data_IF_407763737112
#
_entry.id   IF_407763737112
#
_cell.length_a   1.000
_cell.length_b   1.000
_cell.length_c   1.000
_cell.angle_alpha   90.00
_cell.angle_beta   90.00
_cell.angle_gamma   90.00
#
_symmetry.space_group_name_H-M   'P 1'
#
loop_
_entity.id
_entity.type
_entity.pdbx_description
1 polymer ?
#
# COMPACT_ATOMS: atom_id res chain seq x y z
N UNK A 1 11.30 10.96 -1.32
CA UNK A 1 13.15 10.63 -1.72
C UNK A 1 13.12 9.36 -2.90
N UNK A 2 12.15 9.53 -3.30
CA UNK A 2 12.75 8.01 -4.22
C UNK A 2 13.91 8.32 -5.36
N UNK A 3 14.00 9.49 -5.72
CA UNK A 3 15.15 10.13 -6.69
C UNK A 3 16.50 10.55 -6.09
N UNK A 4 17.41 10.44 -6.50
CA UNK A 4 18.49 11.27 -5.81
C UNK A 4 20.20 10.29 -6.35
N UNK A 5 20.77 11.53 -6.79
CA UNK A 5 21.96 11.27 -7.19
C UNK A 5 22.79 9.71 -7.43
N UNK A 6 22.39 9.99 -5.81
CA UNK A 6 23.48 8.19 -5.49
C UNK A 6 22.38 6.83 -6.11
N UNK A 7 21.12 7.35 -6.18
CA UNK A 7 20.71 6.11 -6.29
C UNK A 7 19.79 5.61 -7.73
N UNK A 8 19.56 6.94 -7.95
CA UNK A 8 19.77 6.86 -9.70
C UNK A 8 20.83 6.02 -10.60
N UNK A 9 22.00 5.55 -9.81
CA UNK A 9 22.80 4.95 -10.63
C UNK A 9 21.84 3.72 -10.37
N UNK A 10 21.56 3.16 -8.95
CA UNK A 10 21.33 1.84 -9.34
C UNK A 10 19.69 1.74 -9.98
N UNK A 11 19.33 2.47 -10.35
CA UNK A 11 17.99 2.67 -11.20
C UNK A 11 18.25 1.98 -12.21
N UNK A 12 19.80 2.45 -13.08
CA UNK A 12 19.95 2.62 -14.09
C UNK A 12 20.67 1.52 -14.50
N UNK A 13 21.58 0.59 -13.29
CA UNK A 13 21.92 -0.71 -13.07
C UNK A 13 21.13 -1.82 -12.99
N UNK A 14 19.44 -1.43 -12.80
CA UNK A 14 19.13 -2.71 -12.70
C UNK A 14 17.41 -2.11 -13.74
N UNK A 15 17.75 -0.98 -14.51
CA UNK A 15 16.52 -0.95 -15.62
C UNK A 15 15.88 -1.50 -16.14
N UNK A 16 17.08 -2.66 -17.18
CA UNK A 16 16.34 -3.72 -17.65
C UNK A 16 15.04 -4.75 -17.08
N UNK A 17 15.77 -5.23 -15.63
CA UNK A 17 14.94 -6.18 -14.63
C UNK A 17 14.09 -5.35 -14.15
N UNK A 18 14.05 -4.20 -14.28
CA UNK A 18 13.08 -3.07 -13.49
C UNK A 18 11.53 -2.87 -14.52
N UNK A 19 12.26 -2.50 -15.80
CA UNK A 19 11.44 -2.32 -17.24
C UNK A 19 10.53 -4.09 -17.14
N UNK A 20 10.96 -5.07 -17.25
CA UNK A 20 10.87 -6.22 -17.43
C UNK A 20 9.59 -6.40 -16.11
N UNK A 21 9.58 -6.28 -15.32
CA UNK A 21 8.68 -6.10 -14.05
C UNK A 21 7.72 -5.40 -13.87
N UNK A 22 8.11 -4.24 -14.61
CA UNK A 22 7.06 -3.13 -14.90
C UNK A 22 6.13 -3.88 -16.02
N UNK A 23 6.64 -4.12 -17.08
CA UNK A 23 5.68 -5.06 -18.50
C UNK A 23 5.04 -6.00 -17.73
N UNK A 24 5.24 -7.13 -16.87
CA UNK A 24 5.19 -8.12 -16.20
C UNK A 24 3.76 -7.22 -15.13
N UNK A 25 3.44 -6.63 -14.41
CA UNK A 25 3.03 -5.18 -14.02
C UNK A 25 1.45 -5.16 -14.84
N UNK A 26 2.09 -4.05 -15.47
CA UNK A 26 0.74 -3.50 -16.48
C UNK A 26 -0.10 -4.78 -17.43
N UNK A 27 0.93 -5.85 -17.58
CA UNK A 27 -0.06 -6.89 -17.85
C UNK A 27 -0.78 -7.85 -16.89
N UNK A 28 -0.40 -7.69 -16.11
CA UNK A 28 -1.38 -8.17 -15.13
C UNK A 28 -2.35 -7.32 -14.50
N UNK A 29 -1.92 -6.08 -14.59
CA UNK A 29 -3.28 -5.39 -14.13
C UNK A 29 -4.27 -5.02 -15.57
N UNK A 30 -4.01 -5.04 -16.83
CA UNK A 30 -4.72 -4.84 -17.28
C UNK A 30 -5.44 -6.37 -17.99
N UNK A 31 -4.95 -7.47 -16.98
CA UNK A 31 -5.64 -9.12 -17.09
C UNK A 31 -6.59 -8.41 -16.42
N UNK A 32 -6.24 -8.42 -15.46
CA UNK A 32 -7.13 -8.25 -14.17
C UNK A 32 -8.50 -7.04 -14.07
N UNK A 33 -8.02 -6.25 -15.10
CA UNK A 33 -9.57 -5.67 -15.52
C UNK A 33 -10.24 -6.57 -16.55
N UNK A 34 -9.99 -7.33 -16.95
CA UNK A 34 -11.12 -8.33 -17.80
C UNK A 34 -11.71 -9.57 -16.77
N UNK A 35 -11.55 -9.54 -15.69
CA UNK A 35 -12.15 -10.30 -15.05
C UNK A 35 -14.03 -9.74 -14.68
N UNK A 36 -14.23 -8.85 -14.40
CA UNK A 36 -15.20 -8.06 -14.25
C UNK A 36 -16.31 -8.20 -15.70
N UNK A 37 -15.52 -8.62 -16.71
CA UNK A 37 -16.15 -8.54 -18.28
C UNK A 37 -16.66 -10.10 -18.34
N UNK A 38 -16.07 -10.92 -17.39
CA UNK A 38 -16.37 -12.47 -17.56
C UNK A 38 -17.32 -13.03 -16.42
N UNK A 39 -17.55 -11.62 -15.10
CA UNK A 39 -18.84 -11.44 -14.93
C UNK A 39 -19.96 -10.73 -14.98
N UNK A 40 -20.08 -10.35 -16.16
CA UNK A 40 -20.69 -9.39 -16.68
C UNK A 40 -21.69 -10.78 -17.80
N UNK A 41 -20.87 -11.16 -18.52
CA UNK A 41 -21.10 -12.61 -19.26
C UNK A 41 -21.86 -13.22 -18.67
N UNK A 42 -21.40 -14.14 -17.28
CA UNK A 42 -22.36 -14.75 -16.67
C UNK A 42 -23.75 -14.33 -16.02
N UNK A 43 -23.93 -12.87 -15.45
CA UNK A 43 -25.43 -12.58 -15.08
C UNK A 43 -26.04 -11.89 -16.09
N UNK A 44 -25.16 -11.53 -17.17
CA UNK A 44 -26.74 -11.43 -18.42
C UNK A 44 -27.14 -12.63 -18.87
N UNK A 45 -25.99 -14.12 -18.98
CA UNK A 45 -26.22 -15.38 -19.52
C UNK A 45 -27.56 -15.96 -18.55
N UNK A 46 -27.34 -15.91 -17.45
CA UNK A 46 -28.30 -15.92 -16.48
C UNK A 46 -29.61 -15.35 -16.25
N UNK A 47 -29.86 -13.76 -16.62
CA UNK A 47 -31.00 -12.99 -17.36
C UNK A 47 -31.57 -12.97 -18.06
N UNK A 48 -30.96 -13.30 -19.18
CA UNK A 48 -31.43 -12.76 -20.70
C UNK A 48 -31.82 -14.17 -21.20
N UNK A 49 -31.00 -15.60 -21.03
CA UNK A 49 -31.05 -16.85 -21.24
C UNK A 49 -30.09 -16.47 -22.64
N UNK A 50 -29.40 -15.67 -22.66
CA UNK A 50 -28.35 -15.11 -24.15
C UNK A 50 -26.99 -14.08 -23.41
N UNK A 51 -26.41 -14.46 -24.39
CA UNK A 51 -25.24 -13.54 -24.12
C UNK A 51 -24.69 -13.64 -25.56
N UNK A 52 -24.07 -12.09 -25.58
CA UNK A 52 -23.40 -12.00 -27.06
C UNK A 52 -21.76 -12.34 -26.59
N UNK A 53 -21.37 -12.87 -27.56
CA UNK A 53 -20.13 -13.45 -28.07
C UNK A 53 -19.59 -13.05 -29.13
N UNK A 54 -18.40 -12.30 -29.18
CA UNK A 54 -18.21 -12.00 -30.66
C UNK A 54 -19.12 -11.14 -31.92
N UNK A 55 -20.15 -10.62 -30.96
CA UNK A 55 -20.95 -9.86 -32.02
C UNK A 55 -22.61 -11.04 -32.40
N UNK A 56 -22.12 -12.16 -31.70
CA UNK A 56 -23.51 -13.53 -31.85
C UNK A 56 -23.89 -13.43 -30.70
N UNK A 57 -25.15 -13.59 -30.70
CA UNK A 57 -26.37 -13.88 -29.63
C UNK A 57 -26.48 -15.14 -29.50
N UNK A 58 -25.53 -15.98 -28.72
CA UNK A 58 -25.35 -17.47 -28.58
C UNK A 58 -26.51 -17.69 -27.14
N UNK A 59 -27.24 -19.13 -27.18
CA UNK A 59 -28.16 -19.15 -26.10
C UNK A 59 -26.90 -19.55 -25.07
N UNK A 60 -27.24 -19.32 -23.36
CA UNK A 60 -26.66 -19.33 -22.57
C UNK A 60 -26.86 -21.06 -22.22
N UNK A 61 -26.12 -21.61 -22.20
CA UNK A 61 -25.70 -23.21 -22.42
C UNK A 61 -24.61 -23.36 -21.32
N UNK A 62 -24.09 -24.93 -20.98
CA UNK A 62 -23.22 -25.78 -20.42
C UNK A 62 -21.84 -25.40 -21.30
N UNK A 63 -21.91 -25.41 -22.59
CA UNK A 63 -20.92 -25.39 -23.37
C UNK A 63 -20.76 -24.07 -23.74
N UNK A 64 -21.12 -22.85 -23.51
CA UNK A 64 -21.21 -21.66 -23.75
C UNK A 64 -20.43 -21.17 -22.63
N UNK A 65 -21.17 -21.70 -20.95
CA UNK A 65 -20.22 -21.40 -19.88
C UNK A 65 -18.56 -21.91 -19.77
N UNK A 66 -18.09 -22.98 -20.27
CA UNK A 66 -17.39 -23.88 -20.19
C UNK A 66 -16.18 -23.04 -21.51
N UNK A 67 -16.41 -23.14 -22.74
CA UNK A 67 -15.62 -22.59 -23.51
C UNK A 67 -15.27 -20.75 -23.47
N UNK A 68 -16.58 -20.23 -22.53
CA UNK A 68 -16.22 -18.93 -22.84
C UNK A 68 -16.28 -17.79 -21.89
N UNK A 69 -16.08 -18.87 -20.33
CA UNK A 69 -16.31 -18.03 -19.20
C UNK A 69 -15.10 -18.97 -18.49
N UNK A 70 -15.12 -20.30 -18.13
CA UNK A 70 -14.64 -20.99 -17.44
C UNK A 70 -13.16 -21.17 -18.03
N UNK A 71 -12.93 -21.48 -19.49
CA UNK A 71 -11.47 -21.55 -20.20
C UNK A 71 -10.58 -20.09 -20.05
N UNK A 72 -11.40 -19.30 -20.23
CA UNK A 72 -10.75 -17.89 -20.65
C UNK A 72 -10.70 -17.57 -18.88
N UNK A 73 -11.38 -17.95 -17.83
CA UNK A 73 -11.02 -17.50 -16.47
C UNK A 73 -9.78 -17.88 -15.67
N UNK A 74 -9.34 -19.52 -16.74
CA UNK A 74 -8.26 -20.64 -16.11
C UNK A 74 -7.23 -19.68 -16.34
N UNK A 75 -7.35 -19.50 -17.94
CA UNK A 75 -6.08 -18.58 -18.76
C UNK A 75 -6.04 -17.13 -17.66
N UNK A 76 -6.79 -16.85 -17.80
CA UNK A 76 -6.36 -15.14 -16.73
C UNK A 76 -5.92 -15.74 -15.56
N UNK A 77 -6.69 -16.45 -14.89
CA UNK A 77 -5.77 -17.10 -13.42
C UNK A 77 -4.34 -17.59 -13.70
N UNK A 78 -4.26 -18.12 -14.62
CA UNK A 78 -2.43 -19.05 -14.59
C UNK A 78 -1.35 -17.78 -15.05
N UNK A 79 -1.94 -17.01 -15.92
CA UNK A 79 -1.25 -15.53 -16.70
C UNK A 79 -0.39 -15.03 -15.35
N UNK A 80 -1.86 -14.26 -14.79
CA UNK A 80 -2.13 -13.62 -13.13
C UNK A 80 -1.05 -14.31 -12.30
N UNK A 81 -0.88 -15.44 -11.81
CA UNK A 81 0.05 -15.78 -11.08
C UNK A 81 1.64 -16.21 -11.83
N UNK A 82 1.56 -16.10 -13.06
CA UNK A 82 3.10 -16.49 -13.85
C UNK A 82 3.53 -14.68 -13.95
N UNK A 83 2.75 -13.79 -13.91
CA UNK A 83 3.10 -12.65 -14.01
C UNK A 83 3.32 -12.05 -12.82
N UNK A 84 2.83 -11.82 -11.72
CA UNK A 84 2.67 -12.06 -10.03
C UNK A 84 3.93 -12.25 -9.60
N UNK A 85 4.27 -13.79 -9.73
CA UNK A 85 5.79 -14.28 -9.62
C UNK A 85 6.36 -13.48 -10.12
N UNK A 86 6.66 -13.45 -11.87
CA UNK A 86 7.76 -12.67 -12.24
C UNK A 86 7.99 -10.85 -12.30
N UNK A 87 6.58 -9.87 -12.04
CA UNK A 87 7.61 -9.12 -11.39
C UNK A 87 7.65 -8.88 -10.14
N UNK A 88 7.50 -9.47 -8.97
CA UNK A 88 7.73 -9.82 -7.71
C UNK A 88 9.43 -9.85 -7.48
N UNK A 89 9.91 -11.19 -8.21
CA UNK A 89 11.32 -11.63 -8.13
C UNK A 89 12.25 -10.25 -9.58
N UNK A 90 11.36 -9.84 -10.26
CA UNK A 90 12.34 -8.52 -10.72
C UNK A 90 12.35 -7.09 -10.05
N UNK A 91 11.10 -6.88 -9.13
CA UNK A 91 10.79 -5.76 -8.13
C UNK A 91 11.61 -6.10 -6.93
N UNK A 92 11.79 -7.19 -5.82
CA UNK A 92 12.52 -7.58 -4.98
C UNK A 92 13.74 -8.19 -5.09
N UNK A 93 14.22 -8.78 -5.96
CA UNK A 93 15.77 -9.42 -6.39
C UNK A 93 16.25 -8.49 -7.32
N UNK A 94 15.94 -7.17 -7.23
CA UNK A 94 16.38 -5.89 -7.89
C UNK A 94 17.05 -5.15 -6.37
N UNK A 95 16.15 -5.04 -5.35
CA UNK A 95 15.90 -4.25 -4.08
C UNK A 95 16.78 -5.35 -3.19
N UNK A 96 16.92 -6.01 -3.33
CA UNK A 96 17.81 -7.45 -2.30
C UNK A 96 19.47 -6.85 -3.39
N UNK A 97 19.59 -7.19 -4.62
CA UNK A 97 21.01 -6.37 -5.34
C UNK A 97 21.53 -4.92 -4.44
N UNK A 98 20.66 -4.10 -4.39
CA UNK A 98 20.66 -2.52 -4.23
C UNK A 98 21.48 -3.14 -2.96
N UNK A 99 20.56 -3.56 -1.94
CA UNK A 99 20.61 -3.27 -0.51
C UNK A 99 22.43 -4.13 -0.44
N UNK A 100 22.43 -4.80 -0.84
CA UNK A 100 23.63 -5.71 -0.68
C UNK A 100 25.17 -5.16 -1.72
N UNK A 101 24.84 -4.08 -2.50
CA UNK A 101 25.90 -3.18 -3.23
C UNK A 101 26.28 -1.81 -1.86
N UNK A 102 25.05 -1.98 -1.58
CA UNK A 102 25.34 -0.29 -0.47
C UNK A 102 26.03 -0.98 0.40
N UNK A 103 25.56 -2.39 1.36
CA UNK A 103 26.40 -2.62 2.19
C UNK A 103 27.80 -2.95 2.27
N UNK A 104 28.17 -3.23 0.76
CA UNK A 104 29.42 -3.67 0.51
C UNK A 104 30.71 -2.36 0.39
N UNK A 105 29.45 -0.85 -0.47
CA UNK A 105 30.59 -0.09 -0.23
C UNK A 105 30.13 1.19 1.05
N UNK A 106 29.67 0.95 2.22
CA UNK A 106 29.38 1.35 3.38
C UNK A 106 30.40 0.51 3.92
N UNK A 107 30.74 -1.25 3.59
CA UNK A 107 31.89 -1.02 4.95
C UNK A 107 33.12 -1.15 4.33
N UNK A 108 33.24 -0.52 2.84
CA UNK A 108 34.57 -0.51 2.61
C UNK A 108 34.97 1.48 2.77
N UNK A 109 34.00 2.11 2.84
CA UNK A 109 33.89 3.14 3.55
C UNK A 109 34.56 3.52 4.28
N UNK A 110 33.52 2.64 5.52
CA UNK A 110 33.98 2.43 7.06
C UNK A 110 35.13 2.17 7.28
N UNK A 111 35.54 0.84 6.42
CA UNK A 111 37.35 0.49 6.54
C UNK A 111 38.25 1.87 6.50
N UNK A 112 37.68 2.77 5.44
CA UNK A 112 38.65 4.21 5.40
C UNK A 112 38.70 5.07 6.54
N UNK A 113 37.81 5.29 7.46
CA UNK A 113 37.49 6.48 8.28
C UNK A 113 38.36 6.41 9.48
N UNK A 114 38.48 7.02 9.87
CA UNK A 114 39.77 7.28 11.23
C UNK A 114 39.27 6.89 11.84
N UNK A 115 40.12 6.76 13.23
CA UNK A 115 39.66 6.01 14.40
C UNK A 115 39.04 7.26 15.65
N UNK A 116 39.78 8.46 15.28
CA UNK A 116 38.94 9.56 15.75
C UNK A 116 37.28 9.18 15.66
N UNK A 117 36.89 8.74 14.08
CA UNK A 117 35.46 8.81 14.07
C UNK A 117 34.89 7.81 14.65
N UNK A 118 35.48 6.57 15.11
CA UNK A 118 34.75 5.73 16.09
C UNK A 118 35.01 6.03 17.24
N UNK A 119 35.09 6.82 17.35
CA UNK A 119 35.61 7.14 19.28
C UNK A 119 33.98 8.26 19.31
N UNK A 120 34.09 8.76 18.59
CA UNK A 120 32.86 10.08 18.67
C UNK A 120 31.46 8.87 18.64
N UNK A 121 31.39 8.07 17.29
CA UNK A 121 30.41 7.61 17.10
C UNK A 121 30.20 6.22 17.48
N UNK A 122 29.16 5.63 18.26
CA UNK A 122 29.26 4.64 18.84
C UNK A 122 28.60 3.48 17.99
N UNK A 123 29.85 2.60 18.15
CA UNK A 123 29.28 1.25 17.30
C UNK A 123 28.07 0.66 16.70
N UNK A 124 26.83 0.65 18.05
CA UNK A 124 25.46 0.59 17.83
C UNK A 124 24.64 1.07 17.37
N UNK A 125 25.26 2.59 16.85
CA UNK A 125 24.44 3.01 16.03
C UNK A 125 24.96 3.03 14.30
N UNK A 126 26.52 2.74 14.15
CA UNK A 126 26.95 2.51 12.71
C UNK A 126 26.16 1.00 12.69
N UNK A 127 25.79 -0.01 13.49
CA UNK A 127 25.19 -0.94 12.73
C UNK A 127 23.89 -1.33 12.61
N UNK A 128 22.99 0.01 12.97
CA UNK A 128 21.73 0.51 13.11
C UNK A 128 21.51 0.83 11.60
N UNK A 129 22.70 1.63 11.27
CA UNK A 129 22.65 1.75 9.03
C UNK A 129 23.03 0.42 8.67
N UNK A 130 23.66 -0.32 9.05
CA UNK A 130 23.98 -1.91 8.71
C UNK A 130 22.65 -2.90 8.43
N UNK A 131 21.64 -2.23 9.41
CA UNK A 131 20.64 -2.97 9.49
C UNK A 131 19.21 -2.52 9.18
N UNK A 132 18.65 -1.61 10.15
CA UNK A 132 17.39 -0.72 10.02
C UNK A 132 17.53 -0.37 8.93
N UNK A 133 18.26 0.77 8.56
CA UNK A 133 18.00 1.79 7.34
C UNK A 133 18.41 0.76 6.11
N UNK A 134 19.09 0.26 5.84
CA UNK A 134 19.53 -0.55 4.81
C UNK A 134 18.44 -1.44 4.43
N UNK A 135 17.36 -2.33 5.36
CA UNK A 135 16.40 -2.69 5.46
C UNK A 135 14.89 -1.66 5.25
N UNK A 136 15.46 -0.48 5.50
CA UNK A 136 14.16 0.74 4.79
C UNK A 136 14.43 1.11 3.42
N UNK A 137 15.86 0.96 2.92
CA UNK A 137 16.16 1.17 1.60
C UNK A 137 15.61 -0.08 1.09
N UNK A 138 16.11 -0.85 1.49
CA UNK A 138 15.41 -2.43 0.04
C UNK A 138 13.98 -2.19 0.64
N UNK A 139 12.74 -1.91 1.30
CA UNK A 139 11.88 -1.99 1.10
C UNK A 139 10.87 -0.78 0.39
N UNK A 140 11.53 0.13 0.54
CA UNK A 140 11.44 1.61 -0.68
C UNK A 140 11.84 0.87 -1.97
N UNK A 141 12.73 0.54 -2.02
CA UNK A 141 13.11 -0.15 -3.51
C UNK A 141 12.29 -1.54 -4.46
N UNK A 142 11.65 -2.05 -3.22
CA UNK A 142 10.85 -3.37 -3.22
C UNK A 142 9.49 -2.66 -3.81
N UNK A 143 8.99 -2.62 -2.21
CA UNK A 143 7.23 -2.09 -1.87
C UNK A 143 7.11 -1.08 -2.72
N UNK A 144 8.12 0.04 -2.04
CA UNK A 144 7.49 1.34 -2.35
C UNK A 144 7.47 1.86 -3.81
N UNK A 145 8.54 1.31 -4.69
CA UNK A 145 8.83 1.07 -5.94
C UNK A 145 7.43 0.92 -6.56
N UNK A 146 7.02 -0.28 -6.40
CA UNK A 146 6.28 -1.21 -6.92
C UNK A 146 4.77 -0.64 -6.46
N UNK A 147 4.28 -0.46 -5.55
CA UNK A 147 3.24 0.18 -5.23
C UNK A 147 2.52 1.52 -5.74
N UNK A 148 4.02 2.10 -6.10
CA UNK A 148 4.00 3.27 -6.78
C UNK A 148 2.96 2.83 -7.96
N UNK A 149 4.04 2.53 -8.93
CA UNK A 149 3.34 2.09 -10.42
C UNK A 149 1.97 1.46 -10.28
N UNK A 150 1.90 0.13 -9.56
CA UNK A 150 0.70 -0.57 -9.25
C UNK A 150 -0.47 0.23 -9.48
N UNK A 151 -0.31 1.41 -8.26
CA UNK A 151 -1.70 2.26 -7.99
C UNK A 151 -1.67 3.20 -9.37
N UNK A 152 -0.38 3.56 -9.92
CA UNK A 152 -0.85 4.47 -11.25
C UNK A 152 -1.62 4.14 -12.27
N UNK A 153 -0.77 2.42 -12.80
CA UNK A 153 -1.53 2.03 -13.70
C UNK A 153 -2.41 1.63 -13.65
N UNK A 154 -3.17 0.82 -12.60
CA UNK A 154 -4.48 0.05 -12.23
C UNK A 154 -5.27 1.23 -12.14
N UNK A 155 -5.46 2.42 -11.33
CA UNK A 155 -5.84 3.82 -11.57
C UNK A 155 -5.99 4.00 -12.67
N UNK A 156 -5.70 4.33 -13.43
CA UNK A 156 -5.45 5.01 -14.94
C UNK A 156 -6.13 3.87 -15.86
N UNK A 157 -6.02 2.68 -15.46
CA UNK A 157 -6.61 2.16 -16.91
C UNK A 157 -7.86 1.46 -16.43
N UNK A 158 -8.05 1.89 -14.81
CA UNK A 158 -9.52 1.80 -14.16
C UNK A 158 -10.46 2.73 -14.71
N UNK A 159 -9.98 4.01 -14.06
CA UNK A 159 -10.38 5.19 -14.85
C UNK A 159 -10.82 5.12 -16.44
N UNK A 160 -9.93 5.02 -17.58
CA UNK A 160 -9.80 4.71 -18.80
C UNK A 160 -11.38 3.97 -19.09
N UNK A 161 -11.34 2.57 -18.25
CA UNK A 161 -12.41 1.72 -18.74
C UNK A 161 -13.60 2.10 -18.04
N UNK A 162 -13.74 2.89 -16.70
CA UNK A 162 -14.99 3.47 -16.61
C UNK A 162 -15.48 4.50 -17.28
N UNK A 163 -14.56 5.53 -17.48
CA UNK A 163 -14.86 6.42 -18.61
C UNK A 163 -15.10 5.99 -19.74
N UNK A 164 -15.08 4.88 -20.40
CA UNK A 164 -15.71 4.60 -21.56
C UNK A 164 -17.26 3.63 -21.43
N UNK A 165 -17.65 3.22 -20.03
CA UNK A 165 -18.93 2.56 -20.28
C UNK A 165 -19.78 3.42 -19.43
N UNK A 166 -19.78 4.38 -18.82
CA UNK A 166 -20.23 5.64 -18.83
C UNK A 166 -19.80 7.11 -17.96
N UNK A 167 -19.34 7.84 -18.44
CA UNK A 167 -18.93 9.31 -18.33
C UNK A 167 -19.66 10.10 -17.42
N UNK A 168 -21.19 10.13 -17.14
CA UNK A 168 -21.82 10.09 -15.89
C UNK A 168 -21.82 9.97 -14.70
N UNK A 169 -21.69 8.55 -14.73
CA UNK A 169 -21.25 7.57 -13.58
C UNK A 169 -19.89 7.52 -12.84
N UNK A 170 -19.15 7.38 -14.14
CA UNK A 170 -17.98 7.91 -13.82
C UNK A 170 -17.33 9.30 -13.06
N UNK A 171 -18.10 10.27 -13.44
CA UNK A 171 -17.66 11.70 -12.31
C UNK A 171 -18.55 11.93 -11.31
N UNK A 172 -19.69 10.80 -11.27
CA UNK A 172 -20.75 10.65 -9.84
C UNK A 172 -19.72 9.92 -9.27
N UNK A 173 -18.80 9.12 -9.21
CA UNK A 173 -17.91 7.61 -8.35
C UNK A 173 -16.78 9.08 -7.85
N UNK A 174 -16.04 9.89 -8.92
CA UNK A 174 -15.29 10.59 -8.57
C UNK A 174 -14.98 11.48 -7.16
N UNK A 175 -16.42 11.77 -6.83
CA UNK A 175 -16.73 13.26 -6.21
C UNK A 175 -16.55 12.87 -4.95
N UNK A 176 -16.70 11.10 -4.29
CA UNK A 176 -16.28 10.61 -2.81
C UNK A 176 -15.49 10.73 -3.44
N UNK A 177 -14.59 9.83 -4.34
CA UNK A 177 -12.82 10.03 -4.41
C UNK A 177 -12.09 11.02 -3.54
N UNK A 178 -12.04 12.02 -4.70
CA UNK A 178 -11.28 13.24 -4.22
C UNK A 178 -12.21 13.96 -2.62
N UNK A 179 -13.24 14.04 -2.28
CA UNK A 179 -13.39 14.34 -1.09
C UNK A 179 -12.24 13.55 -0.01
N UNK A 180 -12.30 12.15 -0.24
CA UNK A 180 -11.28 11.51 0.62
C UNK A 180 -9.94 12.05 0.83
N UNK A 181 -9.14 12.25 -0.48
CA UNK A 181 -8.01 12.25 -1.17
C UNK A 181 -7.80 13.90 -0.38
N UNK A 182 -8.91 14.89 -0.18
CA UNK A 182 -8.87 16.41 0.25
C UNK A 182 -8.75 16.42 2.09
N UNK A 183 -9.48 15.04 2.37
CA UNK A 183 -9.70 15.21 3.83
C UNK A 183 -8.33 14.06 3.97
N UNK A 184 -8.05 13.08 3.15
CA UNK A 184 -6.86 12.34 3.71
C UNK A 184 -5.25 13.09 3.81
N UNK A 185 -5.53 14.43 3.24
CA UNK A 185 -3.98 15.32 3.27
C UNK A 185 -4.22 15.85 4.40
N UNK A 186 -5.35 16.29 4.71
CA UNK A 186 -5.59 17.36 5.82
C UNK A 186 -4.44 16.60 7.45
N UNK A 187 -6.01 15.34 7.30
CA UNK A 187 -5.98 14.50 8.48
C UNK A 187 -4.34 13.53 8.49
N UNK A 188 -3.87 13.39 7.24
CA UNK A 188 -2.51 12.78 7.52
C UNK A 188 -1.54 13.90 7.99
N UNK A 189 -1.63 15.32 7.97
CA UNK A 189 -0.68 16.07 8.67
C UNK A 189 -0.72 16.35 10.03
N UNK A 190 -2.21 15.96 10.91
CA UNK A 190 -2.53 16.02 12.16
C UNK A 190 -2.10 14.42 12.43
N UNK A 191 -2.04 13.50 11.95
CA UNK A 191 -1.34 12.09 12.53
C UNK A 191 -0.11 12.54 12.55
N UNK A 192 0.80 12.94 11.47
CA UNK A 192 2.32 13.15 11.51
C UNK A 192 2.37 13.39 12.96
N UNK A 193 2.01 15.04 13.34
CA UNK A 193 2.13 15.83 14.18
C UNK A 193 2.16 14.96 15.75
N UNK A 194 0.70 14.20 15.82
CA UNK A 194 0.74 13.88 16.87
C UNK A 194 0.99 11.81 16.92
N UNK A 195 1.96 11.80 15.68
CA UNK A 195 2.94 10.48 16.29
C UNK A 195 4.18 11.15 16.31
N UNK A 196 4.81 12.44 15.87
CA UNK A 196 5.72 12.85 16.68
C UNK A 196 5.84 12.94 18.02
N UNK A 197 4.41 13.71 18.60
CA UNK A 197 4.23 13.59 20.23
C UNK A 197 4.42 12.34 20.77
N UNK A 198 3.85 11.33 20.20
CA UNK A 198 3.78 9.74 20.44
C UNK A 198 4.97 9.08 20.76
N UNK A 199 5.89 9.68 19.55
CA UNK A 199 7.39 8.97 19.68
C UNK A 199 8.03 9.37 20.75
N UNK A 200 8.16 11.38 20.59
CA UNK A 200 8.99 12.00 21.94
C UNK A 200 8.73 11.24 23.54
N UNK A 201 7.26 11.09 23.63
CA UNK A 201 6.75 10.70 25.23
C UNK A 201 7.20 9.47 25.31
N UNK A 202 7.44 8.61 24.44
CA UNK A 202 7.78 6.89 24.61
C UNK A 202 9.05 7.15 24.53
N UNK A 203 9.73 8.02 24.06
CA UNK A 203 10.99 8.21 24.20
C UNK A 203 11.81 8.67 25.97
N UNK A 204 11.24 9.84 26.14
CA UNK A 204 10.94 10.12 27.60
C UNK A 204 10.77 9.31 28.41
N UNK A 205 9.63 8.33 28.29
CA UNK A 205 8.97 7.51 29.34
C UNK A 205 11.14 6.05 28.91
N UNK A 206 11.30 6.06 27.66
CA UNK A 206 12.59 4.92 27.84
C UNK A 206 13.63 5.23 28.32
N UNK A 207 13.87 6.81 28.25
CA UNK A 207 15.40 7.56 28.74
C UNK A 207 15.10 7.69 30.26
N UNK A 208 13.64 8.02 30.73
CA UNK A 208 13.43 7.81 32.46
C UNK A 208 13.96 6.21 32.78
N UNK A 209 13.35 5.61 32.30
CA UNK A 209 13.62 3.81 32.53
C UNK A 209 14.98 3.42 32.36
N UNK A 210 15.84 3.52 31.70
CA UNK A 210 16.92 3.47 31.35
C UNK A 210 17.99 4.27 32.28
N UNK A 211 17.58 5.26 32.67
CA UNK A 211 18.44 5.85 33.82
C UNK A 211 18.21 5.81 35.53
N UNK A 212 17.07 4.75 35.57
CA UNK A 212 16.53 4.18 37.00
C UNK A 212 17.33 2.92 36.90
N UNK A 213 17.32 2.10 35.89
CA UNK A 213 17.79 1.11 36.01
C UNK A 213 19.50 1.06 35.36
N UNK A 214 20.20 2.14 35.33
CA UNK A 214 21.54 2.24 35.55
C UNK A 214 22.12 2.93 36.53
N UNK A 215 20.91 3.58 37.14
CA UNK A 215 21.28 4.01 38.64
C UNK A 215 20.60 3.52 39.47
N UNK A 216 20.42 2.43 39.49
CA UNK A 216 19.74 1.14 40.11
C UNK A 216 19.91 1.35 41.38
N UNK A 217 21.89 0.71 41.47
CA UNK A 217 22.63 0.51 43.06
C UNK A 217 21.84 2.07 44.26
N UNK A 218 22.04 3.25 43.37
CA UNK A 218 21.95 4.13 44.18
C UNK A 218 20.55 4.68 44.51
N UNK A 219 19.60 4.44 43.80
CA UNK A 219 17.93 4.49 43.82
C UNK A 219 17.95 3.41 45.52
N UNK A 220 18.46 2.12 45.53
CA UNK A 220 18.37 1.52 46.59
C UNK A 220 19.32 1.31 47.87
N UNK A 221 20.26 2.02 47.32
CA UNK A 221 21.42 2.88 48.78
C UNK A 221 20.30 3.96 49.37
N UNK A 222 19.81 4.86 48.50
CA UNK A 222 19.39 6.48 49.50
C UNK A 222 17.58 5.75 49.80
N UNK A 223 17.05 4.35 49.01
CA UNK A 223 15.89 4.10 49.70
C UNK A 223 14.52 5.15 49.12
N UNK A 224 14.89 4.91 47.36
CA UNK A 224 14.18 6.21 46.66
C UNK A 224 13.16 5.23 45.53
N UNK A 225 13.10 4.39 45.62
CA UNK A 225 12.34 3.44 45.04
C UNK A 225 10.93 3.80 44.59
N UNK A 226 10.22 4.32 45.81
CA UNK A 226 8.88 4.86 45.62
C UNK A 226 8.89 6.57 44.92
N UNK A 227 9.62 6.98 45.18
CA UNK A 227 9.83 8.46 44.71
C UNK A 227 9.77 7.94 43.19
N UNK A 228 10.80 7.16 42.67
CA UNK A 228 11.01 7.17 41.65
C UNK A 228 9.85 6.51 40.41
N UNK A 229 8.85 5.54 41.29
CA UNK A 229 7.96 4.82 40.90
C UNK A 229 6.71 5.68 40.79
N UNK A 230 6.68 6.79 41.29
CA UNK A 230 5.56 8.10 41.20
C UNK A 230 6.04 8.46 39.83
N UNK A 231 7.47 9.01 39.82
CA UNK A 231 7.79 9.75 38.55
C UNK A 231 7.34 9.13 37.67
N UNK A 232 7.78 7.06 37.35
CA UNK A 232 7.57 6.97 35.93
C UNK A 232 5.98 6.71 35.85
N UNK A 233 5.38 6.29 37.33
CA UNK A 233 3.61 6.48 36.36
C UNK A 233 2.96 8.21 36.11
N UNK A 234 3.42 9.17 36.43
CA UNK A 234 3.28 10.33 36.03
C UNK A 234 3.92 10.37 34.36
N UNK A 235 4.66 9.91 34.01
CA UNK A 235 5.24 9.91 32.92
C UNK A 235 4.40 8.48 32.06
N UNK A 236 4.40 7.74 32.64
CA UNK A 236 3.35 6.66 31.74
C UNK A 236 2.36 6.98 31.60
N UNK A 237 1.23 7.91 32.68
CA UNK A 237 -0.08 8.36 32.59
C UNK A 237 0.25 9.75 31.16
N UNK A 238 1.21 10.06 30.81
CA UNK A 238 0.91 10.93 30.45
C UNK A 238 1.77 10.02 28.48
N UNK A 239 2.18 9.20 28.25
CA UNK A 239 2.26 8.42 27.43
C UNK A 239 1.28 7.94 27.20
N UNK A 240 0.24 7.21 28.55
CA UNK A 240 -0.86 6.92 27.91
C UNK A 240 -2.08 7.86 27.46
N UNK A 241 -2.23 8.84 27.72
CA UNK A 241 -2.90 10.29 27.03
C UNK A 241 -2.76 10.24 25.73
N UNK A 242 -1.50 10.49 25.62
CA UNK A 242 -0.98 10.86 24.20
C UNK A 242 -1.31 9.64 22.44
N UNK A 243 -1.25 8.41 23.20
CA UNK A 243 -1.12 7.09 22.64
C UNK A 243 -2.94 7.03 22.63
N UNK A 244 -3.75 7.31 23.70
CA UNK A 244 -5.30 7.70 23.36
C UNK A 244 -5.42 8.55 22.41
N UNK A 245 -5.04 9.54 22.37
CA UNK A 245 -5.45 10.55 21.49
C UNK A 245 -4.88 10.26 20.03
N UNK A 246 -3.93 9.62 19.86
CA UNK A 246 -3.25 9.47 18.49
C UNK A 246 -4.44 8.16 17.76
N UNK A 247 -4.41 7.40 18.81
CA UNK A 247 -5.16 6.45 18.69
C UNK A 247 -7.00 6.92 17.80
N UNK A 248 -7.04 7.77 18.67
CA UNK A 248 -8.38 8.66 18.47
C UNK A 248 -8.50 8.86 17.11
N UNK A 249 -7.81 9.86 16.70
CA UNK A 249 -7.02 10.35 15.06
C UNK A 249 -7.24 8.78 14.63
N UNK A 250 -5.99 8.03 14.66
CA UNK A 250 -5.90 6.88 13.41
C UNK A 250 -7.05 6.37 13.75
N UNK A 251 -8.11 6.15 14.63
CA UNK A 251 -9.44 5.23 14.18
C UNK A 251 -10.67 5.97 13.76
N UNK A 252 -10.30 7.46 13.39
CA UNK A 252 -11.61 8.29 12.70
C UNK A 252 -11.13 8.29 11.75
N UNK A 253 -9.85 8.59 11.26
CA UNK A 253 -9.48 8.21 9.48
C UNK A 253 -9.43 6.96 8.93
N UNK A 254 -9.40 5.72 10.16
CA UNK A 254 -9.88 4.55 9.19
C UNK A 254 -11.78 4.31 8.99
N UNK A 255 -12.25 4.90 9.80
CA UNK A 255 -13.48 5.08 9.78
C UNK A 255 -13.86 6.26 8.22
N UNK A 256 -13.47 7.35 8.36
CA UNK A 256 -13.17 7.82 7.27
C UNK A 256 -13.23 7.26 5.68
N UNK A 257 -11.89 7.16 6.15
CA UNK A 257 -11.90 6.00 4.66
C UNK A 257 -12.66 4.80 4.27
N UNK A 258 -13.36 3.88 5.18
CA UNK A 258 -14.11 3.10 5.27
C UNK A 258 -15.42 3.69 4.65
N UNK A 259 -16.02 4.89 5.23
CA UNK A 259 -17.46 5.69 4.66
C UNK A 259 -17.27 5.90 3.59
N UNK A 260 -16.12 6.72 3.13
CA UNK A 260 -15.75 7.36 1.75
C UNK A 260 -15.32 6.16 0.38
N UNK A 261 -14.83 4.80 0.60
CA UNK A 261 -15.05 3.44 0.13
C UNK A 261 -16.29 3.36 -0.24
N UNK A 262 -17.03 3.15 0.46
CA UNK A 262 -18.31 2.13 0.53
C UNK A 262 -19.09 3.52 0.01
N UNK A 263 -19.19 4.74 0.09
CA UNK A 263 -20.08 6.25 -0.92
C UNK A 263 -20.12 6.13 -2.01
N UNK A 264 -18.57 5.87 -2.72
CA UNK A 264 -18.46 5.39 -3.67
C UNK A 264 -18.98 4.01 -4.64
N UNK A 265 -19.06 2.98 -3.76
CA UNK A 265 -20.09 2.07 -3.99
C UNK A 265 -21.35 2.06 -3.77
N UNK A 266 -22.18 3.14 -3.13
CA UNK A 266 -23.45 3.63 -2.94
C UNK A 266 -24.02 4.50 -4.39
N UNK A 267 -22.61 5.00 -4.63
CA UNK A 267 -23.34 6.26 -5.95
C UNK A 267 -23.29 5.31 -7.53
N UNK A 268 -22.36 3.91 -7.14
CA UNK A 268 -21.93 3.33 -8.37
C UNK A 268 -23.69 2.70 -8.39
N UNK A 269 -24.21 1.88 -6.92
CA UNK A 269 -25.15 1.12 -7.32
C UNK A 269 -26.56 1.47 -7.39
N UNK A 270 -26.37 2.90 -6.18
CA UNK A 270 -27.97 3.90 -6.98
C UNK A 270 -27.91 4.34 -8.28
N UNK A 271 -27.09 5.16 -8.75
CA UNK A 271 -26.95 5.40 -10.07
C UNK A 271 -27.09 4.86 -11.01
N UNK A 272 -25.92 3.86 -10.84
CA UNK A 272 -25.93 2.41 -12.01
C UNK A 272 -27.06 1.63 -11.92
N UNK A 273 -28.02 1.69 -10.50
CA UNK A 273 -29.57 1.02 -10.60
C UNK A 273 -30.25 1.90 -11.30
N UNK A 274 -30.11 3.28 -11.35
CA UNK A 274 -31.00 3.73 -12.03
C UNK A 274 -31.44 3.65 -13.49
N UNK A 275 -29.93 3.77 -14.29
CA UNK A 275 -29.22 3.64 -15.54
C UNK A 275 -30.11 2.29 -15.98
N UNK A 276 -29.60 0.99 -15.00
CA UNK A 276 -30.23 -0.31 -15.54
C UNK A 276 -31.94 -0.37 -15.59
N UNK A 277 -32.64 0.43 -14.65
CA UNK A 277 -34.22 0.47 -14.55
C UNK A 277 -34.58 1.56 -16.00
N UNK A 278 -33.41 2.45 -16.49
CA UNK A 278 -33.95 3.40 -18.04
C UNK A 278 -33.68 2.76 -19.08
N UNK A 279 -32.91 1.29 -18.74
CA UNK A 279 -32.87 0.35 -19.82
C UNK A 279 -31.56 0.86 -20.62
N UNK A 280 -30.65 2.09 -19.84
CA UNK A 280 -29.26 2.40 -21.06
C UNK A 280 -28.44 1.53 -20.16
N UNK A 281 -28.32 0.59 -19.63
CA UNK A 281 -27.69 -0.31 -18.80
C UNK A 281 -28.02 -1.85 -18.38
N UNK A 282 -27.62 -3.15 -18.58
CA UNK A 282 -27.85 -4.11 -17.85
C UNK A 282 -27.58 -4.65 -16.95
N UNK A 283 -27.95 -5.43 -16.24
CA UNK A 283 -27.14 -5.98 -14.55
C UNK A 283 -25.84 -6.42 -14.63
N UNK A 284 -25.64 -7.07 -15.89
CA UNK A 284 -23.99 -7.23 -15.96
C UNK A 284 -23.01 -6.16 -16.59
N UNK A 285 -23.66 -5.03 -16.85
CA UNK A 285 -22.87 -3.78 -17.05
C UNK A 285 -22.73 -3.22 -15.60
N UNK A 286 -23.65 -3.13 -14.85
CA UNK A 286 -23.32 -2.59 -13.29
C UNK A 286 -22.23 -3.56 -12.69
N UNK A 287 -22.39 -4.95 -12.66
CA UNK A 287 -21.42 -5.27 -11.72
C UNK A 287 -20.56 -5.75 -12.73
N UNK A 288 -19.80 -5.27 -13.91
CA UNK A 288 -18.69 -4.72 -14.59
C UNK A 288 -18.34 -3.63 -14.00
N UNK A 289 -18.84 -3.15 -13.73
CA UNK A 289 -18.69 -1.32 -13.25
C UNK A 289 -18.06 -1.52 -11.94
N UNK A 290 -18.63 -2.42 -11.14
CA UNK A 290 -18.60 -2.46 -9.82
C UNK A 290 -16.94 -3.30 -9.57
N UNK A 291 -16.94 -4.17 -10.05
CA UNK A 291 -15.37 -4.66 -10.45
C UNK A 291 -14.42 -4.35 -10.84
#
# INVERSE_FOLDING_TARGET
>A
MIFGKYINRYYLKNAPVLLLGLAALLTVDYIQLLIPRLYRLVINGVNLGQVVVDGQTVAFGKEVLFQHICLPMIYIIILMVLGRFLWRVCFFGSAVRVTADLRERMFDHSRQLSQQYYQVNKVGNLMSLYTNDLDTIQECFGDGVLMFFDALTLGLLALYKMWNMDHQLTLLALIPALLMLAIGTVMGKTMTKTWEKRQQAFSDLSDFAQENFSGIAVIKAFVKELKELIAFRKLNKENEKINVEYTRISVLLEIMVTLFVESVICVILGFGGYLVYVGQFNAGQLVEYIG
#
